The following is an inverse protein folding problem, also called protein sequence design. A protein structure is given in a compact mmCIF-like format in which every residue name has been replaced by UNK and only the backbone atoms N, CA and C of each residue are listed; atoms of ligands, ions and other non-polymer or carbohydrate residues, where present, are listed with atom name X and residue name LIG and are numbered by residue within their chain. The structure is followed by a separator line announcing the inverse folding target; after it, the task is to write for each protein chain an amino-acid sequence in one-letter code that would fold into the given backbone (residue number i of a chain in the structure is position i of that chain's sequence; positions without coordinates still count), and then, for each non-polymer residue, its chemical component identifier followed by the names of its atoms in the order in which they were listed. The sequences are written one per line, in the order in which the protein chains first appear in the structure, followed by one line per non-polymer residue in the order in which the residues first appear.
data_IF_147416746978
#
_entry.id   IF_147416746978
#
_cell.length_a   1.000
_cell.length_b   1.000
_cell.length_c   1.000
_cell.angle_alpha   90.00
_cell.angle_beta   90.00
_cell.angle_gamma   90.00
#
_symmetry.space_group_name_H-M   'P 1'
#
loop_
_entity.id
_entity.type
_entity.pdbx_description
1 polymer ?
#
# COMPACT_ATOMS: atom_id res chain seq x y z
N UNK A 1 12.40 8.45 1.61
CA UNK A 1 13.48 9.23 3.08
C UNK A 1 12.97 9.04 3.56
N UNK A 2 11.45 9.39 3.91
CA UNK A 2 10.88 9.42 4.80
C UNK A 2 10.68 8.46 5.88
N UNK A 3 10.47 7.33 5.38
CA UNK A 3 10.70 5.90 6.17
C UNK A 3 11.97 5.36 6.30
N UNK A 4 12.94 5.71 5.67
CA UNK A 4 14.30 5.55 6.46
C UNK A 4 14.81 6.27 7.26
N UNK A 5 14.28 7.40 7.30
CA UNK A 5 14.72 8.17 8.48
C UNK A 5 13.60 8.14 9.58
N UNK A 6 12.69 7.75 9.43
CA UNK A 6 11.73 7.37 10.26
C UNK A 6 12.41 5.34 11.07
N UNK A 7 12.51 4.39 10.62
CA UNK A 7 12.78 3.77 10.72
C UNK A 7 14.80 3.80 11.31
N UNK A 8 15.24 4.49 10.92
CA UNK A 8 16.70 5.28 11.77
C UNK A 8 16.47 5.24 13.15
N UNK A 9 15.60 6.50 13.28
CA UNK A 9 15.22 7.49 14.66
C UNK A 9 14.54 6.00 15.64
N UNK A 10 13.60 5.67 15.34
CA UNK A 10 12.61 4.43 16.18
C UNK A 10 13.54 3.44 16.09
N UNK A 11 14.53 3.01 15.80
CA UNK A 11 15.17 1.34 15.87
C UNK A 11 16.56 1.80 16.51
N UNK A 12 17.01 3.62 16.64
CA UNK A 12 18.00 3.81 17.25
C UNK A 12 19.63 3.58 16.49
N UNK A 13 19.50 3.63 15.00
CA UNK A 13 20.23 3.31 14.21
C UNK A 13 21.41 4.12 13.69
N UNK A 14 22.27 4.22 14.21
CA UNK A 14 23.78 4.88 13.70
C UNK A 14 24.31 4.96 12.21
N UNK A 15 24.11 3.33 11.86
CA UNK A 15 24.62 2.74 10.45
C UNK A 15 23.47 3.03 9.64
N UNK A 16 23.54 4.02 8.62
CA UNK A 16 22.59 4.21 7.26
C UNK A 16 22.77 2.39 6.53
N UNK A 17 23.99 1.57 6.61
CA UNK A 17 24.14 0.51 5.70
C UNK A 17 23.04 -0.35 6.32
N UNK A 18 22.90 -1.10 8.07
CA UNK A 18 21.85 -1.39 8.62
C UNK A 18 20.25 -0.86 8.18
N UNK A 19 20.16 0.77 7.78
CA UNK A 19 18.64 0.76 7.88
C UNK A 19 18.46 0.36 6.46
N UNK A 20 19.73 0.89 5.65
CA UNK A 20 19.27 0.21 4.03
C UNK A 20 18.80 -1.80 3.80
N UNK A 21 19.84 -2.51 4.60
CA UNK A 21 19.75 -3.53 5.20
C UNK A 21 17.86 -3.68 4.84
N UNK A 22 17.66 -2.96 6.30
CA UNK A 22 16.17 -3.55 6.93
C UNK A 22 15.21 -3.31 5.57
N UNK A 23 15.71 -1.70 4.87
CA UNK A 23 14.33 -1.28 3.97
C UNK A 23 14.11 -2.27 2.89
N UNK A 24 15.78 -3.26 2.65
CA UNK A 24 15.37 -3.68 1.11
C UNK A 24 14.82 -4.92 1.93
N UNK A 25 15.08 -5.65 2.63
CA UNK A 25 14.45 -6.62 3.75
C UNK A 25 12.64 -6.64 3.62
N UNK A 26 12.23 -5.77 3.94
CA UNK A 26 10.56 -5.15 3.69
C UNK A 26 10.35 -5.13 1.73
N UNK A 27 9.26 -6.26 1.46
CA UNK A 27 9.39 -6.46 -0.18
C UNK A 27 7.83 -4.95 -0.59
N UNK A 28 8.75 -4.60 -1.03
CA UNK A 28 7.87 -3.11 -1.28
C UNK A 28 7.43 -3.29 -2.75
N UNK A 29 6.47 -2.79 -3.09
CA UNK A 29 5.91 -3.39 -5.20
C UNK A 29 5.13 -1.84 -5.33
N UNK A 30 5.72 -1.09 -6.02
CA UNK A 30 5.30 0.01 -6.70
C UNK A 30 4.45 -0.43 -8.04
N UNK A 31 2.94 -0.59 -7.64
CA UNK A 31 2.02 -0.66 -8.68
C UNK A 31 2.29 0.27 -9.61
N UNK A 32 2.63 1.03 -9.60
CA UNK A 32 2.62 2.40 -10.40
C UNK A 32 3.48 3.02 -11.26
N UNK A 33 4.69 1.97 -11.06
CA UNK A 33 5.81 2.45 -11.02
C UNK A 33 6.41 3.11 -10.24
N UNK A 34 8.16 3.55 -9.94
CA UNK A 34 8.39 4.34 -8.87
C UNK A 34 9.46 5.30 -9.45
N UNK A 35 10.17 6.26 -8.75
CA UNK A 35 11.36 7.25 -9.24
C UNK A 35 12.88 7.09 -9.03
N UNK A 36 12.33 5.34 -9.38
CA UNK A 36 13.54 4.57 -8.99
C UNK A 36 14.36 4.10 -7.82
N UNK A 37 15.01 3.83 -7.35
CA UNK A 37 16.01 3.09 -6.36
C UNK A 37 16.66 4.42 -5.33
N UNK A 38 16.09 4.21 -3.86
CA UNK A 38 16.78 5.21 -3.32
C UNK A 38 17.81 4.99 -3.27
N UNK A 39 18.78 6.22 -3.77
CA UNK A 39 20.20 6.84 -3.59
C UNK A 39 20.20 8.22 -2.74
N UNK A 40 20.72 7.76 -1.51
CA UNK A 40 20.76 8.92 -0.45
C UNK A 40 21.78 10.53 -0.96
N UNK A 41 22.59 9.95 -2.15
CA UNK A 41 23.82 11.12 -2.64
C UNK A 41 22.64 11.24 -3.89
N UNK A 42 22.11 10.43 -4.85
CA UNK A 42 21.64 11.25 -6.33
C UNK A 42 20.62 12.24 -5.86
N UNK A 43 19.66 12.70 -4.74
CA UNK A 43 19.25 13.14 -4.97
C UNK A 43 18.85 14.78 -4.66
N UNK A 44 18.16 14.86 -5.90
CA UNK A 44 18.93 16.17 -6.37
C UNK A 44 19.62 16.30 -7.79
N UNK A 45 20.09 15.87 -8.44
CA UNK A 45 20.68 15.37 -9.07
C UNK A 45 19.72 15.70 -11.09
N UNK A 46 20.14 16.57 -11.82
CA UNK A 46 19.08 16.60 -13.10
C UNK A 46 19.16 15.50 -13.69
N UNK A 47 19.70 14.46 -13.89
CA UNK A 47 19.77 13.62 -14.56
C UNK A 47 19.44 12.37 -13.88
N UNK A 48 18.57 12.61 -12.94
CA UNK A 48 17.79 11.70 -12.24
C UNK A 48 16.27 11.66 -12.32
N UNK A 49 16.06 12.86 -12.24
CA UNK A 49 14.81 13.81 -12.70
C UNK A 49 14.48 13.28 -14.14
N UNK A 50 15.17 13.01 -15.00
CA UNK A 50 14.90 12.99 -16.84
C UNK A 50 14.84 11.87 -16.98
N UNK A 51 15.16 10.29 -16.17
CA UNK A 51 15.43 8.96 -16.28
C UNK A 51 14.20 8.44 -15.85
N UNK A 52 13.54 9.11 -14.70
CA UNK A 52 12.78 8.25 -13.54
C UNK A 52 10.87 8.76 -14.44
N UNK A 53 11.04 9.72 -14.88
CA UNK A 53 9.22 10.29 -15.10
C UNK A 53 8.71 9.10 -16.08
N UNK A 54 9.70 8.36 -17.05
CA UNK A 54 9.37 7.24 -17.74
C UNK A 54 9.07 6.09 -16.96
N UNK A 55 9.16 5.57 -15.44
CA UNK A 55 8.72 5.21 -15.05
C UNK A 55 7.75 5.05 -14.23
N UNK A 56 6.92 5.53 -14.15
CA UNK A 56 5.81 6.03 -13.83
C UNK A 56 4.53 5.79 -14.64
N UNK A 57 3.89 5.50 -14.46
CA UNK A 57 2.93 4.26 -14.95
C UNK A 57 1.19 4.87 -14.67
N UNK A 58 0.61 5.03 -15.71
CA UNK A 58 -0.88 5.39 -15.35
C UNK A 58 -1.43 3.87 -15.15
N UNK A 59 -2.77 4.04 -14.31
CA UNK A 59 -3.44 3.16 -14.25
C UNK A 59 -3.58 1.97 -15.43
N UNK A 60 -4.00 2.58 -16.32
CA UNK A 60 -4.17 2.18 -18.56
C UNK A 60 -3.07 1.32 -18.45
N UNK A 61 -2.01 2.13 -18.27
CA UNK A 61 -0.79 1.11 -18.87
C UNK A 61 -0.46 -0.10 -17.69
N UNK A 62 -0.52 0.30 -16.23
CA UNK A 62 -0.35 -1.26 -15.63
C UNK A 62 -1.21 -2.34 -15.98
N UNK A 63 -2.13 -1.85 -16.51
CA UNK A 63 -3.58 -3.41 -16.60
C UNK A 63 -2.85 -3.41 -18.07
N UNK A 64 -2.79 -2.74 -19.22
CA UNK A 64 -2.61 -3.26 -20.48
C UNK A 64 -1.63 -4.24 -20.18
N UNK A 65 -0.05 -3.65 -19.19
CA UNK A 65 1.32 -4.54 -19.46
C UNK A 65 1.34 -5.81 -18.43
N UNK A 66 0.39 -6.08 -17.48
CA UNK A 66 0.39 -6.88 -16.78
C UNK A 66 1.68 -6.78 -15.99
N UNK A 67 1.75 -6.07 -15.22
CA UNK A 67 3.43 -5.15 -14.78
C UNK A 67 3.82 -6.61 -13.72
N UNK A 68 5.36 -7.01 -14.05
CA UNK A 68 5.08 -7.78 -12.50
C UNK A 68 5.26 -7.49 -11.35
N UNK A 69 5.34 -6.26 -11.10
CA UNK A 69 5.43 -5.60 -9.50
C UNK A 69 3.73 -5.82 -9.19
N UNK A 70 2.55 -5.74 -10.43
CA UNK A 70 1.24 -5.80 -9.96
C UNK A 70 1.42 -7.92 -9.54
N UNK A 71 1.64 -8.63 -10.15
CA UNK A 71 1.92 -10.12 -10.05
C UNK A 71 2.20 -10.15 -8.63
N UNK A 72 3.67 -9.89 -8.53
CA UNK A 72 4.17 -9.88 -7.39
C UNK A 72 2.91 -9.22 -5.86
N UNK A 73 2.91 -8.12 -6.18
CA UNK A 73 1.95 -7.78 -4.67
C UNK A 73 0.58 -8.39 -5.10
N UNK A 74 0.06 -8.97 -6.19
CA UNK A 74 -1.43 -10.30 -5.80
C UNK A 74 -0.70 -11.26 -5.54
N UNK A 75 0.10 -11.59 -5.10
CA UNK A 75 1.02 -13.01 -4.76
C UNK A 75 1.31 -12.97 -3.35
N UNK A 76 1.55 -11.43 -2.87
CA UNK A 76 1.57 -10.96 -1.47
C UNK A 76 0.53 -10.99 -0.91
N UNK A 77 -0.56 -10.54 -1.46
CA UNK A 77 -2.09 -10.23 -0.69
C UNK A 77 -2.76 -12.07 -0.46
N UNK A 78 -2.16 -13.01 -1.51
CA UNK A 78 -2.68 -14.11 -1.68
C UNK A 78 -2.16 -14.79 -0.43
N UNK A 79 -0.92 -14.79 -0.06
CA UNK A 79 -0.20 -15.47 1.05
C UNK A 79 -0.50 -14.44 2.41
N UNK A 80 -0.93 -13.30 2.20
CA UNK A 80 -1.16 -12.56 3.75
C UNK A 80 -1.81 -13.15 4.72
N UNK A 81 -1.38 -13.58 5.97
CA UNK A 81 -2.29 -13.69 7.07
C UNK A 81 -2.69 -12.43 7.25
N UNK A 82 -2.87 -11.04 7.09
CA UNK A 82 -3.45 -9.99 7.54
C UNK A 82 -3.43 -8.98 6.25
N UNK A 83 -3.91 -8.10 6.18
CA UNK A 83 -4.33 -7.02 5.10
C UNK A 83 -4.91 -5.75 5.63
N UNK A 84 -3.54 -4.49 6.00
CA UNK A 84 -3.83 -3.57 5.95
C UNK A 84 -4.22 -2.46 5.10
N UNK A 85 -5.31 -1.90 4.69
CA UNK A 85 -5.56 -1.05 3.56
C UNK A 85 -4.98 0.62 4.07
N UNK A 86 -4.30 0.91 3.92
CA UNK A 86 -3.75 2.22 4.10
C UNK A 86 -3.82 3.58 3.53
N UNK A 87 -4.49 4.78 3.39
CA UNK A 87 -4.25 5.72 2.67
C UNK A 87 -4.91 5.03 0.89
N UNK A 88 -5.81 4.21 1.12
CA UNK A 88 -6.20 3.29 -0.30
C UNK A 88 -6.81 4.03 -0.79
N UNK A 89 -6.58 3.96 -2.11
CA UNK A 89 -8.10 4.73 -2.58
C UNK A 89 -9.04 4.18 -3.59
N UNK A 90 -10.09 3.94 -2.89
CA UNK A 90 -11.36 2.88 -3.39
C UNK A 90 -12.26 3.02 -4.38
N UNK A 91 -11.21 3.86 -5.47
CA UNK A 91 -11.30 3.54 -7.00
C UNK A 91 -11.63 2.27 -6.97
N UNK A 92 -12.80 1.78 -8.16
CA UNK A 92 -12.61 1.07 -8.98
C UNK A 92 -11.83 -0.25 -9.49
N UNK A 93 -10.95 0.85 -9.94
CA UNK A 93 -9.45 0.16 -10.98
C UNK A 93 -8.77 -0.14 -9.91
N UNK A 94 -8.43 0.51 -8.76
CA UNK A 94 -7.53 0.03 -7.69
C UNK A 94 -8.00 -1.21 -7.26
N UNK A 95 -9.66 -1.52 -7.09
CA UNK A 95 -9.35 -2.69 -6.49
C UNK A 95 -9.48 -4.22 -7.19
N UNK A 96 -9.65 -3.80 -8.80
CA UNK A 96 -9.47 -4.88 -9.83
C UNK A 96 -8.41 -5.28 -10.34
N UNK A 97 -7.54 -4.14 -9.99
CA UNK A 97 -5.93 -3.75 -10.36
C UNK A 97 -5.26 -5.14 -9.51
N UNK A 98 -5.66 -4.83 -7.72
CA UNK A 98 -5.18 -5.81 -7.01
C UNK A 98 -6.34 -6.87 -6.75
N UNK A 99 -7.03 -7.32 -7.46
CA UNK A 99 -8.11 -8.46 -7.45
C UNK A 99 -8.84 -8.35 -5.59
N UNK A 100 -8.71 -7.11 -5.09
CA UNK A 100 -9.01 -7.30 -3.74
C UNK A 100 -10.48 -7.80 -3.39
N UNK A 101 -11.22 -7.68 -4.43
CA UNK A 101 -12.73 -8.33 -3.56
C UNK A 101 -12.79 -9.91 -3.53
N UNK A 102 -11.60 -10.73 -4.88
CA UNK A 102 -10.84 -12.07 -3.97
C UNK A 102 -10.22 -12.35 -3.01
N UNK A 103 -9.25 -11.47 -3.11
CA UNK A 103 -8.39 -11.31 -1.76
C UNK A 103 -9.16 -11.47 -0.10
N UNK A 104 -9.96 -10.44 -0.23
CA UNK A 104 -10.94 -10.61 0.96
C UNK A 104 -11.75 -11.32 1.22
N UNK A 105 -12.23 -12.32 -0.16
CA UNK A 105 -13.27 -13.28 0.68
C UNK A 105 -12.43 -14.77 0.92
N UNK A 106 -11.25 -15.16 0.19
CA UNK A 106 -10.04 -15.86 0.81
C UNK A 106 -9.39 -15.65 1.79
N UNK A 107 -9.45 -14.71 2.55
CA UNK A 107 -8.08 -14.40 3.44
C UNK A 107 -9.30 -15.13 4.73
N UNK A 108 -8.42 -15.48 5.63
CA UNK A 108 -9.01 -15.88 6.68
C UNK A 108 -9.24 -15.08 8.17
N UNK A 109 -8.78 -14.09 8.26
CA UNK A 109 -8.89 -12.99 8.80
C UNK A 109 -9.79 -11.65 8.59
N UNK A 110 -10.26 -10.92 9.45
CA UNK A 110 -10.63 -9.53 9.00
C UNK A 110 -9.25 -8.49 7.96
N UNK A 111 -9.85 -8.02 7.19
CA UNK A 111 -9.19 -6.76 6.82
C UNK A 111 -9.35 -5.87 7.25
N UNK A 112 -8.38 -4.80 7.77
CA UNK A 112 -8.09 -3.11 8.40
C UNK A 112 -8.13 -2.37 7.14
N UNK A 113 -9.42 -1.78 7.86
CA UNK A 113 -9.76 -0.43 6.37
C UNK A 113 -9.79 0.80 6.60
N UNK A 114 -8.35 1.59 6.30
CA UNK A 114 -8.62 3.05 6.95
C UNK A 114 -9.51 3.92 5.74
N UNK A 115 -9.98 5.12 6.07
CA UNK A 115 -11.29 5.53 5.19
C UNK A 115 -11.36 7.02 5.70
N UNK A 116 -10.06 7.57 6.15
CA UNK A 116 -10.33 8.74 6.45
C UNK A 116 -10.83 9.69 5.08
N UNK A 117 -11.77 10.77 5.26
CA UNK A 117 -12.10 12.06 4.58
C UNK A 117 -13.23 11.15 3.66
N UNK A 118 -14.15 9.59 3.81
CA UNK A 118 -14.60 8.89 3.29
C UNK A 118 -16.04 9.16 3.98
N UNK A 119 -16.82 9.32 3.64
CA UNK A 119 -18.39 9.21 4.09
C UNK A 119 -18.82 7.86 4.11
N UNK A 120 -20.26 7.18 4.90
CA UNK A 120 -20.64 6.41 5.36
C UNK A 120 -20.89 5.57 3.79
N UNK A 121 -21.99 6.56 3.11
CA UNK A 121 -22.55 6.41 2.04
C UNK A 121 -21.10 6.24 0.55
N UNK A 122 -20.18 7.16 1.12
CA UNK A 122 -19.55 6.87 -1.00
C UNK A 122 -18.73 5.28 -0.60
N UNK A 123 -18.65 4.79 1.08
CA UNK A 123 -18.38 3.57 1.34
C UNK A 123 -19.10 2.61 0.71
N UNK A 124 -20.25 3.00 1.26
CA UNK A 124 -21.39 2.27 1.28
C UNK A 124 -21.68 1.84 -0.68
N UNK A 125 -21.17 2.66 -1.40
CA UNK A 125 -21.54 2.51 -2.78
C UNK A 125 -20.36 1.70 -3.03
N UNK A 126 -19.10 1.95 -2.51
CA UNK A 126 -17.73 1.16 -3.03
C UNK A 126 -17.97 -0.30 -2.72
N UNK A 127 -18.46 -0.51 -1.32
CA UNK A 127 -18.45 -2.25 -1.19
C UNK A 127 -19.86 -2.39 -2.16
N UNK A 128 -20.49 -2.11 -2.23
CA UNK A 128 -21.98 -2.93 -3.39
C UNK A 128 -21.49 -2.46 -4.55
N UNK A 129 -20.49 -1.81 -5.11
CA UNK A 129 -20.14 -1.62 -6.99
C UNK A 129 -19.18 -3.06 -7.20
N UNK A 130 -18.38 -2.84 -6.01
CA UNK A 130 -17.02 -4.00 -6.23
C UNK A 130 -17.30 -5.43 -5.31
N UNK A 131 -18.87 -5.30 -4.86
CA UNK A 131 -18.75 -6.61 -4.58
C UNK A 131 -18.00 -7.49 -2.90
N UNK A 132 -16.91 -5.92 -2.05
CA UNK A 132 -16.58 -6.02 -1.11
C UNK A 132 -17.34 -6.71 -0.02
N UNK A 133 -16.87 -7.81 0.45
CA UNK A 133 -17.79 -8.30 1.63
C UNK A 133 -17.64 -7.21 3.26
N UNK A 134 -18.30 -6.55 3.55
CA UNK A 134 -18.52 -5.79 4.37
C UNK A 134 -17.78 -6.48 5.74
N UNK A 135 -18.60 -7.44 6.12
CA UNK A 135 -18.42 -8.28 7.27
C UNK A 135 -16.71 -8.78 7.36
N UNK A 136 -16.23 -8.69 6.32
CA UNK A 136 -14.37 -9.23 6.72
C UNK A 136 -13.65 -7.80 6.66
N UNK A 137 -14.39 -6.36 6.59
CA UNK A 137 -13.75 -5.51 6.41
C UNK A 137 -13.68 -4.40 8.05
N UNK A 138 -12.72 -4.75 9.06
CA UNK A 138 -12.84 -3.68 9.69
C UNK A 138 -12.52 -2.18 9.71
N UNK A 139 -13.35 -1.63 9.25
CA UNK A 139 -13.06 -0.30 8.98
C UNK A 139 -13.27 1.02 10.15
N UNK A 140 -11.76 1.75 10.19
CA UNK A 140 -12.09 3.16 10.57
C UNK A 140 -13.75 3.76 10.63
N UNK A 141 -13.50 4.93 11.32
CA UNK A 141 -13.96 5.74 11.03
C UNK A 141 -13.92 6.96 10.03
N UNK A 142 -14.40 8.04 9.50
CA UNK A 142 -14.04 8.59 8.41
C UNK A 142 -12.98 9.86 8.81
N UNK A 143 -12.92 9.99 10.23
CA UNK A 143 -11.93 10.94 11.12
C UNK A 143 -11.05 10.29 11.65
N UNK A 144 -10.88 8.98 11.21
CA UNK A 144 -9.53 8.06 11.42
C UNK A 144 -8.43 7.91 10.77
N UNK A 145 -7.19 8.75 11.23
CA UNK A 145 -6.65 9.00 9.90
C UNK A 145 -5.65 7.16 10.14
N UNK A 146 -4.50 7.27 9.05
CA UNK A 146 -4.25 5.64 9.74
C UNK A 146 -3.34 5.41 10.60
N UNK A 147 -2.67 5.92 11.14
CA UNK A 147 -2.38 5.52 12.35
C UNK A 147 -3.34 5.12 13.64
N UNK A 148 -4.53 6.00 13.61
CA UNK A 148 -5.56 5.60 14.33
C UNK A 148 -5.90 4.64 14.27
N UNK A 149 -6.22 3.97 12.72
CA UNK A 149 -7.15 2.63 12.72
C UNK A 149 -6.37 2.05 13.01
N UNK A 150 -4.84 1.91 12.96
CA UNK A 150 -4.18 0.75 13.22
C UNK A 150 -3.84 0.88 14.63
N UNK A 151 -3.93 1.85 15.31
CA UNK A 151 -3.67 1.18 16.82
C UNK A 151 -5.77 0.83 17.44
N UNK A 152 -6.35 1.26 17.07
CA UNK A 152 -8.21 1.43 17.20
C UNK A 152 -8.03 -0.24 16.75
N UNK A 153 -7.97 -0.69 15.61
CA UNK A 153 -8.20 -2.08 15.12
C UNK A 153 -7.11 -2.85 15.37
N UNK A 154 -6.38 -2.91 16.43
CA UNK A 154 -5.44 -3.74 16.40
C UNK A 154 -4.38 -4.64 15.86
N UNK A 155 -4.10 -3.95 14.62
CA UNK A 155 -3.66 -4.20 13.44
C UNK A 155 -2.71 -5.55 13.36
N UNK A 156 -1.97 -4.94 14.56
CA UNK A 156 -0.82 -6.00 14.85
C UNK A 156 -1.11 -7.06 15.74
N UNK A 157 -1.81 -6.56 16.43
CA UNK A 157 -1.80 -7.84 17.93
C UNK A 157 -2.21 -9.10 16.94
N UNK A 158 -1.73 -10.22 17.34
CA UNK A 158 -1.59 -11.53 16.97
C UNK A 158 -2.67 -12.41 18.22
#
# INVERSE_FOLDING_TARGET
QKFFNALKHSFNLENDQKVLELVKAIPIYHVYGSLGEYDPNGFGQINYWTSTYKSIQTIHEVIAEHSAAVKSARQQLEQAEKICLLGFGYHRENIELLELSRMIEQINSNVVACRFGVTDEEMRRVTLSNRLRERKLEMGSKDENALDTLRNRQAFDS
#
